data_IF_637442208347
#
_entry.id   IF_637442208347
#
_cell.length_a   1.000
_cell.length_b   1.000
_cell.length_c   1.000
_cell.angle_alpha   90.00
_cell.angle_beta   90.00
_cell.angle_gamma   90.00
#
_symmetry.space_group_name_H-M   'P 1'
#
loop_
_entity.id
_entity.type
_entity.pdbx_description
1 polymer ?
2 non-polymer ?
3 non-polymer ?
4 water ?
#
# COMPACT_ATOMS: atom_id res chain seq x y z
N UNK A 1 -14.92 10.37 -13.15
CA UNK A 1 -14.61 9.10 -12.46
C UNK A 1 -15.70 8.78 -11.45
N UNK A 2 -16.12 7.52 -11.44
CA UNK A 2 -17.11 7.05 -10.48
C UNK A 2 -16.44 6.20 -9.39
N UNK A 3 -16.89 6.38 -8.15
CA UNK A 3 -16.45 5.58 -7.02
C UNK A 3 -17.48 4.54 -6.62
N UNK A 4 -18.69 4.59 -7.18
CA UNK A 4 -19.61 3.47 -7.05
C UNK A 4 -19.08 2.24 -7.79
N UNK A 5 -18.20 2.45 -8.77
CA UNK A 5 -17.67 1.36 -9.57
C UNK A 5 -16.44 0.70 -8.94
N UNK A 6 -15.78 1.33 -7.96
CA UNK A 6 -14.56 0.78 -7.38
C UNK A 6 -14.85 -0.57 -6.74
N UNK A 7 -14.03 -1.56 -7.06
CA UNK A 7 -14.21 -2.91 -6.55
C UNK A 7 -13.16 -3.25 -5.51
N UNK A 8 -13.58 -3.94 -4.45
CA UNK A 8 -12.63 -4.30 -3.41
C UNK A 8 -13.09 -5.56 -2.69
N UNK A 9 -12.14 -6.44 -2.44
CA UNK A 9 -12.33 -7.64 -1.64
C UNK A 9 -11.20 -7.73 -0.63
N UNK A 10 -11.51 -8.30 0.53
CA UNK A 10 -10.50 -8.57 1.54
C UNK A 10 -10.84 -9.89 2.20
N UNK A 11 -9.97 -10.86 2.06
CA UNK A 11 -10.18 -12.15 2.69
C UNK A 11 -9.13 -12.40 3.78
N UNK A 12 -9.54 -13.14 4.81
CA UNK A 12 -8.70 -13.24 6.00
C UNK A 12 -7.67 -14.34 5.89
N UNK A 13 -7.93 -15.37 5.10
CA UNK A 13 -6.97 -16.45 4.97
C UNK A 13 -6.98 -17.33 6.20
N UNK A 14 -5.86 -18.00 6.43
CA UNK A 14 -5.69 -18.87 7.59
C UNK A 14 -5.02 -18.11 8.74
N UNK A 15 -5.50 -16.91 9.05
CA UNK A 15 -4.95 -16.12 10.14
C UNK A 15 -6.05 -15.82 11.16
N UNK A 16 -5.61 -15.46 12.37
CA UNK A 16 -6.56 -15.21 13.44
C UNK A 16 -7.30 -13.89 13.23
N UNK A 17 -6.60 -12.86 12.79
CA UNK A 17 -7.21 -11.56 12.53
C UNK A 17 -6.94 -11.14 11.08
N UNK A 18 -7.84 -10.34 10.53
CA UNK A 18 -7.57 -9.68 9.25
C UNK A 18 -7.04 -8.29 9.55
N UNK A 19 -5.77 -8.05 9.24
CA UNK A 19 -5.11 -6.80 9.58
C UNK A 19 -4.93 -5.88 8.37
N UNK A 20 -5.56 -6.19 7.24
CA UNK A 20 -5.55 -5.34 6.05
C UNK A 20 -6.62 -4.28 6.15
N UNK A 21 -6.27 -3.05 5.76
CA UNK A 21 -7.23 -1.95 5.70
C UNK A 21 -7.16 -1.31 4.32
N UNK A 22 -8.25 -0.66 3.92
CA UNK A 22 -8.27 0.04 2.63
C UNK A 22 -9.31 1.15 2.67
N UNK A 23 -9.08 2.15 1.84
CA UNK A 23 -9.92 3.34 1.81
C UNK A 23 -9.83 3.96 0.43
N UNK A 24 -10.88 4.68 0.05
CA UNK A 24 -10.84 5.52 -1.14
C UNK A 24 -11.87 6.61 -0.98
N UNK A 25 -11.58 7.78 -1.54
CA UNK A 25 -12.47 8.91 -1.34
C UNK A 25 -12.16 10.01 -2.35
N UNK A 26 -13.16 10.84 -2.59
CA UNK A 26 -12.94 12.10 -3.30
C UNK A 26 -12.46 13.11 -2.27
N UNK A 27 -11.21 13.55 -2.39
CA UNK A 27 -10.67 14.44 -1.37
C UNK A 27 -11.08 15.88 -1.62
N UNK A 28 -10.77 16.39 -2.80
CA UNK A 28 -11.25 17.68 -3.26
C UNK A 28 -11.89 17.50 -4.63
N UNK A 29 -12.27 18.61 -5.28
CA UNK A 29 -12.82 18.50 -6.63
C UNK A 29 -11.84 17.81 -7.58
N UNK A 30 -10.55 18.03 -7.37
CA UNK A 30 -9.53 17.63 -8.32
C UNK A 30 -8.75 16.38 -7.90
N UNK A 31 -8.87 15.93 -6.66
CA UNK A 31 -7.97 14.91 -6.11
C UNK A 31 -8.77 13.72 -5.60
N UNK A 32 -8.54 12.56 -6.20
CA UNK A 32 -9.05 11.30 -5.69
C UNK A 32 -7.93 10.59 -4.91
N UNK A 33 -8.33 9.76 -3.92
CA UNK A 33 -7.41 9.07 -3.02
C UNK A 33 -7.77 7.60 -2.94
N UNK A 34 -6.75 6.73 -3.01
CA UNK A 34 -6.91 5.29 -2.90
C UNK A 34 -5.75 4.70 -2.09
N UNK A 35 -6.03 3.75 -1.20
CA UNK A 35 -5.00 3.26 -0.29
C UNK A 35 -5.29 1.86 0.21
N UNK A 36 -4.22 1.06 0.38
CA UNK A 36 -4.26 -0.18 1.17
C UNK A 36 -3.23 -0.08 2.29
N UNK A 37 -3.58 -0.66 3.42
CA UNK A 37 -2.67 -0.75 4.55
C UNK A 37 -2.64 -2.19 5.04
N UNK A 38 -1.50 -2.86 4.88
CA UNK A 38 -1.30 -4.19 5.44
C UNK A 38 -0.69 -4.03 6.84
N UNK A 39 -1.49 -4.27 7.86
CA UNK A 39 -0.99 -4.19 9.21
C UNK A 39 -0.33 -5.48 9.68
N UNK A 40 0.46 -5.34 10.74
CA UNK A 40 1.12 -6.45 11.43
C UNK A 40 1.42 -6.05 12.86
N UNK A 41 1.53 -7.06 13.72
CA UNK A 41 1.79 -6.81 15.13
C UNK A 41 0.66 -6.10 15.82
N UNK A 42 -0.57 -6.34 15.40
CA UNK A 42 -1.70 -5.57 15.85
C UNK A 42 -2.16 -4.62 14.76
N UNK A 43 -3.47 -4.41 14.64
CA UNK A 43 -3.98 -3.51 13.60
C UNK A 43 -3.76 -2.03 13.89
N UNK A 44 -3.25 -1.68 15.08
CA UNK A 44 -3.21 -0.27 15.50
C UNK A 44 -2.63 0.65 14.44
N UNK A 45 -1.56 0.23 13.76
CA UNK A 45 -0.91 1.14 12.82
C UNK A 45 -1.70 1.23 11.51
N UNK A 46 -2.25 0.11 11.02
CA UNK A 46 -3.09 0.16 9.83
C UNK A 46 -4.33 1.01 10.07
N UNK A 47 -5.00 0.80 11.21
CA UNK A 47 -6.16 1.61 11.57
C UNK A 47 -5.81 3.09 11.67
N UNK A 48 -4.66 3.40 12.27
CA UNK A 48 -4.25 4.79 12.40
C UNK A 48 -4.14 5.46 11.03
N UNK A 49 -3.49 4.78 10.08
CA UNK A 49 -3.33 5.36 8.77
C UNK A 49 -4.67 5.47 8.07
N UNK A 50 -5.48 4.43 8.14
CA UNK A 50 -6.83 4.47 7.60
C UNK A 50 -7.63 5.64 8.17
N UNK A 51 -7.40 5.94 9.44
CA UNK A 51 -8.19 6.98 10.10
C UNK A 51 -7.68 8.39 9.77
N UNK A 52 -6.36 8.55 9.59
CA UNK A 52 -5.76 9.87 9.55
C UNK A 52 -5.08 10.24 8.24
N UNK A 53 -4.83 9.30 7.33
CA UNK A 53 -4.05 9.62 6.15
C UNK A 53 -4.70 10.74 5.36
N UNK A 54 -6.04 10.74 5.31
CA UNK A 54 -6.75 11.68 4.44
C UNK A 54 -6.58 13.12 4.91
N UNK A 55 -6.47 13.33 6.23
CA UNK A 55 -6.25 14.68 6.71
C UNK A 55 -4.81 15.14 6.51
N UNK A 56 -3.81 14.28 6.72
CA UNK A 56 -2.45 14.68 6.40
C UNK A 56 -2.37 15.19 4.97
N UNK A 57 -2.98 14.46 4.05
CA UNK A 57 -2.96 14.85 2.64
C UNK A 57 -3.68 16.18 2.44
N UNK A 58 -4.93 16.28 2.92
CA UNK A 58 -5.72 17.47 2.64
C UNK A 58 -5.12 18.73 3.24
N UNK A 59 -4.53 18.63 4.43
CA UNK A 59 -3.88 19.79 5.02
C UNK A 59 -2.64 20.23 4.25
N UNK A 60 -2.04 19.33 3.48
CA UNK A 60 -0.85 19.62 2.70
C UNK A 60 -1.17 20.02 1.27
N UNK A 61 -2.36 19.66 0.76
CA UNK A 61 -2.73 20.02 -0.60
C UNK A 61 -2.60 21.50 -0.88
N UNK A 62 -3.07 22.42 -0.03
CA UNK A 62 -2.89 23.85 -0.33
C UNK A 62 -1.45 24.32 -0.31
N UNK A 63 -0.54 23.52 0.24
CA UNK A 63 0.82 23.99 0.48
C UNK A 63 1.84 23.41 -0.48
N UNK A 64 1.50 22.37 -1.25
CA UNK A 64 2.50 21.61 -1.99
C UNK A 64 1.92 21.12 -3.30
N UNK A 65 2.51 21.56 -4.41
CA UNK A 65 1.95 21.21 -5.70
C UNK A 65 2.58 19.97 -6.29
N UNK A 66 3.80 19.62 -5.89
CA UNK A 66 4.44 18.38 -6.29
C UNK A 66 3.85 17.28 -5.44
N UNK A 67 3.06 16.38 -6.03
CA UNK A 67 2.36 15.38 -5.24
C UNK A 67 3.29 14.27 -4.74
N UNK A 68 4.38 14.01 -5.46
CA UNK A 68 5.39 13.11 -4.93
C UNK A 68 5.98 13.67 -3.64
N UNK A 69 6.32 14.95 -3.65
CA UNK A 69 6.79 15.60 -2.43
C UNK A 69 5.71 15.58 -1.37
N UNK A 70 4.45 15.80 -1.76
CA UNK A 70 3.36 15.86 -0.78
C UNK A 70 3.21 14.55 -0.03
N UNK A 71 3.22 13.41 -0.74
CA UNK A 71 3.00 12.14 -0.07
C UNK A 71 4.19 11.74 0.80
N UNK A 72 5.41 12.07 0.37
CA UNK A 72 6.58 11.90 1.22
C UNK A 72 6.39 12.58 2.57
N UNK A 73 6.04 13.87 2.57
CA UNK A 73 5.75 14.57 3.81
C UNK A 73 4.61 13.91 4.57
N UNK A 74 3.55 13.54 3.86
CA UNK A 74 2.40 12.94 4.54
C UNK A 74 2.79 11.63 5.23
N UNK A 75 3.59 10.80 4.57
CA UNK A 75 4.02 9.54 5.17
C UNK A 75 4.86 9.78 6.42
N UNK A 76 5.88 10.63 6.31
CA UNK A 76 6.71 10.91 7.46
C UNK A 76 5.91 11.60 8.55
N UNK A 77 4.96 12.45 8.18
CA UNK A 77 4.19 13.15 9.20
C UNK A 77 3.26 12.18 9.91
N UNK A 78 2.69 11.23 9.20
CA UNK A 78 1.75 10.32 9.83
C UNK A 78 2.48 9.26 10.68
N UNK A 79 3.74 8.96 10.34
CA UNK A 79 4.51 8.01 11.13
C UNK A 79 4.95 8.66 12.44
N UNK A 80 5.40 9.91 12.36
CA UNK A 80 5.65 10.69 13.56
C UNK A 80 4.40 10.78 14.42
N UNK A 81 3.22 10.90 13.80
CA UNK A 81 2.01 10.93 14.63
C UNK A 81 1.73 9.57 15.26
N UNK A 82 2.04 8.48 14.55
CA UNK A 82 1.77 7.18 15.16
C UNK A 82 2.72 6.89 16.31
N UNK A 83 4.00 7.28 16.17
CA UNK A 83 4.98 7.17 17.24
C UNK A 83 4.43 7.73 18.54
N UNK A 84 3.98 8.99 18.49
CA UNK A 84 3.52 9.67 19.69
C UNK A 84 2.27 9.00 20.24
N UNK A 85 1.34 8.66 19.36
CA UNK A 85 0.14 7.96 19.80
C UNK A 85 0.51 6.69 20.57
N UNK A 86 1.49 5.94 20.03
CA UNK A 86 1.87 4.66 20.61
C UNK A 86 2.59 4.83 21.94
N UNK A 87 3.59 5.72 21.97
CA UNK A 87 4.37 5.94 23.18
C UNK A 87 3.52 6.45 24.33
N UNK A 88 2.34 6.99 24.05
CA UNK A 88 1.51 7.60 25.07
C UNK A 88 0.31 6.76 25.45
N UNK A 89 0.12 5.59 24.87
CA UNK A 89 -1.01 4.78 25.28
C UNK A 89 -0.55 3.72 26.30
N UNK A 90 -1.54 3.14 26.98
CA UNK A 90 -1.25 2.14 28.00
C UNK A 90 -0.78 0.83 27.39
N UNK A 91 -1.24 0.52 26.18
CA UNK A 91 -0.90 -0.72 25.50
C UNK A 91 0.53 -0.67 24.98
N UNK A 92 1.39 -1.54 25.50
CA UNK A 92 2.77 -1.56 25.04
C UNK A 92 2.95 -2.25 23.70
N UNK A 93 1.95 -3.03 23.25
CA UNK A 93 2.05 -3.71 21.96
C UNK A 93 2.08 -2.75 20.79
N UNK A 94 1.48 -1.57 20.94
CA UNK A 94 1.50 -0.57 19.87
C UNK A 94 2.90 -0.17 19.47
N UNK A 95 3.90 -0.46 20.30
CA UNK A 95 5.29 -0.19 19.97
C UNK A 95 5.85 -1.25 19.02
N UNK A 96 5.17 -2.38 18.90
CA UNK A 96 5.53 -3.40 17.92
C UNK A 96 4.59 -3.40 16.73
N UNK A 97 3.64 -2.49 16.68
CA UNK A 97 2.64 -2.46 15.62
C UNK A 97 3.18 -1.69 14.43
N UNK A 98 2.94 -2.23 13.24
CA UNK A 98 3.37 -1.58 12.03
C UNK A 98 2.36 -1.76 10.91
N UNK A 99 2.71 -1.26 9.75
CA UNK A 99 1.83 -1.42 8.59
C UNK A 99 2.55 -0.98 7.34
N UNK A 100 2.26 -1.66 6.24
CA UNK A 100 2.59 -1.09 4.94
C UNK A 100 1.63 0.04 4.62
N UNK A 101 2.01 0.84 3.64
CA UNK A 101 1.12 1.88 3.16
C UNK A 101 1.37 2.03 1.67
N UNK A 102 0.32 1.86 0.86
CA UNK A 102 0.38 2.16 -0.58
C UNK A 102 -0.77 3.08 -0.92
N UNK A 103 -0.44 4.34 -1.24
CA UNK A 103 -1.42 5.40 -1.43
C UNK A 103 -1.31 5.95 -2.85
N UNK A 104 -2.45 6.16 -3.50
CA UNK A 104 -2.53 6.74 -4.85
C UNK A 104 -3.35 8.01 -4.81
N UNK A 105 -2.82 9.06 -5.44
CA UNK A 105 -3.56 10.29 -5.67
C UNK A 105 -3.74 10.49 -7.17
N UNK A 106 -4.96 10.75 -7.59
CA UNK A 106 -5.26 11.07 -8.99
C UNK A 106 -5.71 12.52 -9.07
N UNK A 107 -4.92 13.36 -9.73
CA UNK A 107 -5.22 14.79 -9.83
C UNK A 107 -5.75 15.12 -11.24
N UNK A 108 -6.83 15.91 -11.28
CA UNK A 108 -7.44 16.38 -12.53
C UNK A 108 -7.85 15.24 -13.45
N UNK A 109 -8.13 14.06 -12.90
CA UNK A 109 -8.48 12.92 -13.71
C UNK A 109 -7.36 12.38 -14.59
N UNK A 110 -6.16 12.98 -14.52
CA UNK A 110 -5.12 12.67 -15.50
C UNK A 110 -3.78 12.28 -14.87
N UNK A 111 -3.43 12.92 -13.75
CA UNK A 111 -2.14 12.74 -13.11
C UNK A 111 -2.25 11.75 -11.97
N UNK A 112 -1.62 10.59 -12.14
CA UNK A 112 -1.61 9.52 -11.14
C UNK A 112 -0.26 9.48 -10.44
N UNK A 113 -0.28 9.68 -9.13
CA UNK A 113 0.93 9.63 -8.31
C UNK A 113 0.73 8.58 -7.23
N UNK A 114 1.72 7.70 -7.07
CA UNK A 114 1.63 6.57 -6.15
C UNK A 114 2.86 6.58 -5.24
N UNK A 115 2.63 6.50 -3.95
CA UNK A 115 3.69 6.37 -2.95
C UNK A 115 3.43 5.11 -2.12
N UNK A 116 4.50 4.38 -1.81
CA UNK A 116 4.32 3.26 -0.89
C UNK A 116 5.55 3.01 -0.04
N UNK A 117 5.32 2.39 1.11
CA UNK A 117 6.34 1.71 1.90
C UNK A 117 5.83 0.31 2.21
N UNK A 118 6.68 -0.69 1.98
CA UNK A 118 6.35 -2.06 2.32
C UNK A 118 6.34 -2.96 1.10
N UNK A 119 5.51 -4.00 1.18
CA UNK A 119 5.43 -5.00 0.12
C UNK A 119 4.00 -5.18 -0.39
N UNK A 120 3.12 -4.23 -0.12
CA UNK A 120 1.86 -4.12 -0.82
C UNK A 120 2.10 -3.35 -2.11
N UNK A 121 1.27 -3.61 -3.12
CA UNK A 121 1.62 -3.23 -4.49
C UNK A 121 0.53 -2.40 -5.16
N UNK A 122 0.97 -1.58 -6.11
CA UNK A 122 0.08 -0.87 -7.02
C UNK A 122 0.53 -1.13 -8.44
N UNK A 123 -0.40 -1.52 -9.30
CA UNK A 123 -0.13 -1.65 -10.73
C UNK A 123 -1.21 -0.89 -11.50
N UNK A 124 -0.92 -0.65 -12.77
CA UNK A 124 -1.85 -0.06 -13.72
C UNK A 124 -2.02 -1.00 -14.91
N UNK A 125 -3.27 -1.33 -15.23
CA UNK A 125 -3.59 -2.19 -16.37
C UNK A 125 -4.23 -1.33 -17.45
N UNK A 126 -3.54 -1.20 -18.57
CA UNK A 126 -4.09 -0.55 -19.75
C UNK A 126 -4.00 -1.56 -20.88
N UNK A 127 -5.12 -1.78 -21.56
CA UNK A 127 -5.18 -2.76 -22.65
C UNK A 127 -4.53 -4.08 -22.26
N UNK A 128 -4.88 -4.56 -21.07
CA UNK A 128 -4.50 -5.89 -20.60
C UNK A 128 -3.03 -6.13 -20.33
N UNK A 129 -2.17 -5.09 -20.40
CA UNK A 129 -0.77 -5.15 -20.01
C UNK A 129 -0.59 -4.42 -18.68
N UNK A 130 0.17 -5.00 -17.75
CA UNK A 130 0.46 -4.31 -16.48
C UNK A 130 1.69 -3.42 -16.56
N UNK A 131 1.63 -2.35 -15.78
CA UNK A 131 2.80 -1.54 -15.48
C UNK A 131 2.96 -1.46 -13.95
N UNK A 132 4.13 -1.86 -13.45
CA UNK A 132 4.39 -1.81 -12.03
C UNK A 132 4.54 -0.35 -11.59
N UNK A 133 3.76 0.09 -10.61
CA UNK A 133 3.96 1.41 -10.02
C UNK A 133 4.77 1.38 -8.71
N UNK A 134 5.06 0.20 -8.15
CA UNK A 134 5.78 0.10 -6.90
C UNK A 134 6.82 -0.99 -7.00
N UNK A 135 7.84 -0.88 -6.15
CA UNK A 135 8.82 -1.93 -5.95
C UNK A 135 8.84 -2.29 -4.48
N UNK A 136 8.80 -3.59 -4.18
CA UNK A 136 8.75 -4.05 -2.79
C UNK A 136 10.01 -3.65 -2.03
N UNK A 137 9.82 -3.27 -0.77
CA UNK A 137 10.91 -2.97 0.15
C UNK A 137 11.16 -4.23 0.98
N UNK A 138 12.10 -5.05 0.53
CA UNK A 138 12.47 -6.27 1.23
C UNK A 138 13.98 -6.34 1.34
N UNK A 139 14.49 -7.06 2.35
CA UNK A 139 15.95 -7.16 2.54
C UNK A 139 16.71 -7.72 1.34
N UNK A 140 16.07 -8.48 0.44
CA UNK A 140 16.75 -8.91 -0.78
C UNK A 140 16.94 -7.81 -1.79
N UNK A 141 16.87 -6.54 -1.38
CA UNK A 141 17.20 -5.42 -2.24
C UNK A 141 18.53 -4.84 -1.77
N UNK A 142 19.54 -4.92 -2.64
CA UNK A 142 20.89 -4.48 -2.28
C UNK A 142 20.89 -3.11 -1.64
N UNK A 143 20.16 -2.15 -2.21
CA UNK A 143 20.17 -0.82 -1.61
C UNK A 143 19.50 -0.80 -0.25
N UNK A 144 18.45 -1.60 -0.07
CA UNK A 144 17.78 -1.65 1.23
C UNK A 144 18.65 -2.33 2.28
N UNK A 145 19.30 -3.43 1.91
CA UNK A 145 20.22 -4.12 2.81
C UNK A 145 21.29 -3.18 3.35
N UNK A 146 21.86 -2.35 2.49
CA UNK A 146 22.96 -1.48 2.89
C UNK A 146 22.50 -0.47 3.93
N UNK A 147 21.31 0.11 3.76
CA UNK A 147 20.82 1.02 4.78
C UNK A 147 20.62 0.30 6.11
N UNK A 148 20.14 -0.94 6.05
CA UNK A 148 19.86 -1.68 7.29
C UNK A 148 21.14 -1.86 8.09
N UNK A 149 22.24 -2.22 7.42
CA UNK A 149 23.51 -2.39 8.11
C UNK A 149 24.06 -1.03 8.55
N UNK A 150 24.13 -0.07 7.62
CA UNK A 150 24.64 1.26 7.95
C UNK A 150 24.02 1.79 9.23
N UNK A 151 22.73 1.49 9.45
CA UNK A 151 22.03 1.96 10.65
C UNK A 151 22.16 0.99 11.82
N UNK A 152 22.89 -0.11 11.69
CA UNK A 152 23.15 -1.00 12.81
C UNK A 152 22.21 -2.16 12.99
N UNK A 153 21.40 -2.50 11.98
CA UNK A 153 20.53 -3.64 12.06
C UNK A 153 21.10 -4.82 11.31
N UNK A 154 20.36 -5.93 11.35
CA UNK A 154 20.83 -7.14 10.69
C UNK A 154 19.65 -7.82 10.01
N UNK A 155 19.96 -8.85 9.23
CA UNK A 155 18.97 -9.65 8.54
C UNK A 155 19.15 -11.11 8.91
N UNK A 156 18.09 -11.74 9.40
CA UNK A 156 18.07 -13.15 9.78
C UNK A 156 17.22 -13.92 8.78
N UNK A 157 17.19 -15.25 8.92
CA UNK A 157 16.62 -16.06 7.85
C UNK A 157 15.70 -17.19 8.31
N UNK A 158 14.64 -17.36 7.52
CA UNK A 158 13.86 -18.58 7.27
C UNK A 158 13.47 -18.38 5.81
N UNK A 159 13.02 -17.16 5.57
CA UNK A 159 13.20 -16.26 4.43
C UNK A 159 13.50 -14.89 5.03
N UNK A 160 14.21 -14.00 4.34
CA UNK A 160 14.94 -12.90 5.03
C UNK A 160 14.05 -11.92 5.79
N UNK A 161 14.38 -11.70 7.06
CA UNK A 161 13.65 -10.82 7.98
C UNK A 161 14.60 -9.85 8.67
N UNK A 162 14.24 -8.57 8.68
CA UNK A 162 15.04 -7.56 9.34
C UNK A 162 15.03 -7.80 10.84
N UNK A 163 16.23 -7.88 11.43
CA UNK A 163 16.41 -8.17 12.87
C UNK A 163 15.56 -9.35 13.32
N UNK A 164 15.42 -10.36 12.45
CA UNK A 164 14.62 -11.52 12.76
C UNK A 164 13.12 -11.28 12.89
N UNK A 165 12.67 -10.03 12.82
CA UNK A 165 11.28 -9.66 13.03
C UNK A 165 10.51 -9.28 11.77
N UNK A 166 11.05 -8.39 10.95
CA UNK A 166 10.25 -7.66 9.96
C UNK A 166 10.63 -8.05 8.55
N UNK A 167 9.68 -8.63 7.82
CA UNK A 167 9.90 -9.11 6.46
C UNK A 167 10.04 -7.98 5.44
N UNK A 168 10.05 -6.70 5.83
CA UNK A 168 10.19 -5.59 4.91
C UNK A 168 11.14 -4.56 5.52
N UNK A 169 11.58 -3.61 4.70
CA UNK A 169 12.60 -2.66 5.11
C UNK A 169 12.08 -1.23 5.25
N UNK A 170 10.84 -0.95 4.87
CA UNK A 170 10.24 0.34 5.16
C UNK A 170 8.83 0.10 5.65
N UNK A 171 8.32 1.03 6.47
CA UNK A 171 6.98 0.85 7.03
C UNK A 171 6.58 2.09 7.82
N UNK A 172 5.31 2.12 8.21
CA UNK A 172 4.77 3.09 9.18
C UNK A 172 4.65 2.38 10.52
N UNK A 173 5.21 2.99 11.56
CA UNK A 173 5.27 2.33 12.87
C UNK A 173 6.53 1.53 13.06
N UNK A 174 6.42 0.38 13.72
CA UNK A 174 7.59 -0.43 14.13
C UNK A 174 8.64 0.44 14.81
N UNK A 175 8.22 1.09 15.92
CA UNK A 175 9.02 2.16 16.52
C UNK A 175 10.42 1.73 16.89
N UNK A 176 10.58 0.47 17.32
CA UNK A 176 11.87 0.00 17.79
C UNK A 176 12.84 -0.27 16.64
N UNK A 177 12.32 -0.64 15.48
CA UNK A 177 13.18 -0.91 14.34
C UNK A 177 13.54 0.34 13.57
N UNK A 178 12.96 1.50 13.91
CA UNK A 178 13.23 2.71 13.15
C UNK A 178 14.70 3.09 13.22
N UNK A 179 15.34 2.86 14.37
CA UNK A 179 16.76 3.15 14.52
C UNK A 179 17.63 2.20 13.71
N UNK A 180 17.15 0.98 13.49
CA UNK A 180 17.90 -0.04 12.76
C UNK A 180 17.72 0.03 11.24
N UNK A 181 17.06 1.06 10.70
CA UNK A 181 17.02 1.27 9.27
C UNK A 181 15.65 1.11 8.64
N UNK A 182 14.63 0.70 9.38
CA UNK A 182 13.27 0.64 8.84
C UNK A 182 12.69 2.06 8.85
N UNK A 183 12.50 2.64 7.67
CA UNK A 183 12.10 4.04 7.57
C UNK A 183 10.67 4.13 7.05
N UNK A 184 10.09 5.33 7.17
CA UNK A 184 8.74 5.59 6.70
C UNK A 184 8.70 6.37 5.40
N UNK A 185 9.84 6.63 4.79
CA UNK A 185 9.88 7.45 3.61
C UNK A 185 9.53 6.61 2.38
N UNK A 186 8.56 7.02 1.59
CA UNK A 186 8.14 6.21 0.45
C UNK A 186 9.04 6.38 -0.76
N UNK A 187 9.00 5.39 -1.63
CA UNK A 187 9.34 5.60 -3.03
C UNK A 187 8.08 6.04 -3.76
N UNK A 188 8.25 6.91 -4.74
CA UNK A 188 7.10 7.49 -5.45
C UNK A 188 7.23 7.28 -6.95
N UNK A 189 6.08 7.36 -7.64
CA UNK A 189 6.03 7.35 -9.09
C UNK A 189 4.91 8.27 -9.56
N UNK A 190 5.16 9.00 -10.64
CA UNK A 190 4.19 9.89 -11.26
C UNK A 190 4.00 9.49 -12.71
N UNK A 191 2.75 9.35 -13.13
CA UNK A 191 2.43 9.06 -14.52
C UNK A 191 1.22 9.87 -14.94
N UNK A 192 1.01 9.94 -16.26
CA UNK A 192 -0.18 10.52 -16.88
C UNK A 192 -1.03 9.39 -17.44
N UNK A 193 -2.33 9.43 -17.18
CA UNK A 193 -3.25 8.42 -17.71
C UNK A 193 -3.49 8.60 -19.22
N UNK A 194 -3.94 7.53 -19.86
CA UNK A 194 -4.11 7.53 -21.31
C UNK A 194 -5.39 8.25 -21.69
N UNK A 195 -5.30 9.16 -22.67
CA UNK A 195 -6.47 9.92 -23.05
C UNK A 195 -7.54 9.05 -23.71
N UNK A 196 -7.14 7.94 -24.33
CA UNK A 196 -8.04 7.16 -25.16
C UNK A 196 -8.35 5.76 -24.63
N UNK A 197 -7.40 5.09 -23.97
CA UNK A 197 -7.65 3.74 -23.48
C UNK A 197 -8.10 3.78 -22.02
N UNK A 198 -8.95 2.83 -21.68
CA UNK A 198 -9.33 2.64 -20.29
C UNK A 198 -8.17 2.00 -19.52
N UNK A 199 -7.87 2.55 -18.35
CA UNK A 199 -6.82 1.98 -17.51
C UNK A 199 -7.36 1.78 -16.10
N UNK A 200 -6.88 0.72 -15.46
CA UNK A 200 -7.31 0.32 -14.13
C UNK A 200 -6.15 0.41 -13.15
N UNK A 201 -6.44 0.91 -11.96
CA UNK A 201 -5.48 0.89 -10.86
C UNK A 201 -5.83 -0.27 -9.94
N UNK A 202 -4.84 -1.11 -9.61
CA UNK A 202 -5.04 -2.25 -8.72
C UNK A 202 -4.06 -2.18 -7.56
N UNK A 203 -4.59 -2.05 -6.34
CA UNK A 203 -3.81 -2.12 -5.13
C UNK A 203 -3.99 -3.50 -4.52
N UNK A 204 -2.88 -4.15 -4.15
CA UNK A 204 -2.97 -5.49 -3.55
C UNK A 204 -2.01 -5.61 -2.36
N UNK A 205 -2.39 -6.45 -1.38
CA UNK A 205 -1.51 -6.80 -0.28
C UNK A 205 -0.74 -8.07 -0.61
N UNK A 206 0.30 -8.34 0.19
CA UNK A 206 1.26 -9.40 -0.13
C UNK A 206 0.62 -10.77 -0.15
N UNK A 207 -0.50 -10.98 0.54
CA UNK A 207 -1.17 -12.26 0.45
C UNK A 207 -1.51 -12.63 -0.98
N UNK A 208 -2.04 -11.65 -1.74
CA UNK A 208 -2.30 -11.88 -3.15
C UNK A 208 -1.01 -11.97 -3.94
N UNK A 209 -0.08 -11.04 -3.70
CA UNK A 209 1.11 -10.97 -4.55
C UNK A 209 1.92 -12.26 -4.51
N UNK A 210 1.94 -12.93 -3.35
CA UNK A 210 2.67 -14.17 -3.19
C UNK A 210 2.33 -15.17 -4.30
N UNK A 211 1.09 -15.19 -4.75
CA UNK A 211 0.65 -16.20 -5.69
C UNK A 211 0.14 -15.68 -7.04
N UNK A 212 -0.30 -14.43 -7.15
CA UNK A 212 -0.83 -13.88 -8.40
C UNK A 212 0.10 -12.78 -8.88
N UNK A 213 0.79 -13.01 -9.99
CA UNK A 213 1.67 -11.96 -10.48
C UNK A 213 0.84 -10.86 -11.17
N UNK A 214 1.55 -9.81 -11.58
CA UNK A 214 0.88 -8.63 -12.11
C UNK A 214 0.09 -8.94 -13.37
N UNK A 215 0.63 -9.80 -14.24
CA UNK A 215 -0.07 -10.13 -15.47
C UNK A 215 -1.40 -10.82 -15.18
N UNK A 216 -1.41 -11.80 -14.29
CA UNK A 216 -2.64 -12.51 -14.03
C UNK A 216 -3.69 -11.59 -13.41
N UNK A 217 -3.23 -10.51 -12.78
CA UNK A 217 -4.15 -9.53 -12.20
C UNK A 217 -4.86 -8.75 -13.31
N UNK A 218 -4.12 -8.37 -14.35
CA UNK A 218 -4.75 -7.74 -15.50
C UNK A 218 -5.76 -8.67 -16.14
N UNK A 219 -5.41 -9.94 -16.31
CA UNK A 219 -6.35 -10.89 -16.90
C UNK A 219 -7.66 -10.91 -16.13
N UNK A 220 -7.61 -10.96 -14.80
CA UNK A 220 -8.85 -10.93 -14.02
C UNK A 220 -9.61 -9.63 -14.22
N UNK A 221 -8.90 -8.50 -14.24
CA UNK A 221 -9.54 -7.21 -14.46
C UNK A 221 -10.14 -7.15 -15.87
N UNK A 222 -9.40 -7.65 -16.84
CA UNK A 222 -9.83 -7.64 -18.23
C UNK A 222 -11.02 -8.55 -18.46
N UNK A 223 -11.07 -9.70 -17.79
CA UNK A 223 -12.01 -10.74 -18.14
C UNK A 223 -13.23 -10.82 -17.24
N UNK A 224 -13.30 -10.03 -16.18
CA UNK A 224 -14.46 -10.08 -15.29
C UNK A 224 -15.36 -8.89 -15.57
N UNK A 225 -16.61 -9.01 -15.14
CA UNK A 225 -17.60 -8.01 -15.52
C UNK A 225 -17.24 -6.63 -14.98
N UNK A 226 -17.47 -6.41 -13.70
CA UNK A 226 -17.15 -5.17 -13.03
C UNK A 226 -15.91 -5.33 -12.16
N UNK A 227 -15.38 -4.22 -11.64
CA UNK A 227 -14.23 -4.33 -10.73
C UNK A 227 -14.54 -5.08 -9.44
N UNK A 228 -15.78 -4.99 -8.95
CA UNK A 228 -16.18 -5.76 -7.79
C UNK A 228 -15.89 -7.24 -8.00
N UNK A 229 -16.43 -7.82 -9.06
CA UNK A 229 -16.19 -9.23 -9.30
C UNK A 229 -14.71 -9.50 -9.49
N UNK A 230 -14.01 -8.61 -10.19
CA UNK A 230 -12.60 -8.84 -10.45
C UNK A 230 -11.81 -8.88 -9.15
N UNK A 231 -12.08 -7.94 -8.25
CA UNK A 231 -11.41 -7.92 -6.96
C UNK A 231 -11.67 -9.20 -6.18
N UNK A 232 -12.95 -9.57 -6.03
CA UNK A 232 -13.26 -10.82 -5.35
C UNK A 232 -12.68 -12.02 -6.09
N UNK A 233 -12.61 -11.95 -7.41
CA UNK A 233 -12.05 -13.06 -8.17
C UNK A 233 -10.58 -13.26 -7.85
N UNK A 234 -9.83 -12.17 -7.66
CA UNK A 234 -8.39 -12.32 -7.57
C UNK A 234 -7.97 -12.67 -6.15
N UNK A 235 -8.69 -12.17 -5.14
CA UNK A 235 -8.42 -12.60 -3.78
C UNK A 235 -8.77 -14.07 -3.61
N UNK A 236 -9.87 -14.52 -4.20
CA UNK A 236 -10.22 -15.92 -4.05
C UNK A 236 -9.24 -16.82 -4.81
N UNK A 237 -8.71 -16.34 -5.92
CA UNK A 237 -7.73 -17.14 -6.64
C UNK A 237 -6.45 -17.31 -5.82
N UNK A 238 -6.08 -16.28 -5.07
CA UNK A 238 -4.88 -16.36 -4.25
C UNK A 238 -5.05 -17.42 -3.15
N UNK A 239 -6.20 -17.41 -2.48
CA UNK A 239 -6.51 -18.41 -1.46
C UNK A 239 -6.42 -19.81 -2.04
N UNK A 240 -6.94 -19.99 -3.25
CA UNK A 240 -6.99 -21.33 -3.81
C UNK A 240 -5.62 -21.81 -4.30
N UNK A 241 -4.74 -20.88 -4.68
CA UNK A 241 -3.41 -21.28 -5.07
C UNK A 241 -2.55 -21.66 -3.87
N UNK A 242 -2.97 -21.32 -2.65
CA UNK A 242 -2.28 -21.73 -1.45
C UNK A 242 -1.86 -20.62 -0.50
N UNK A 243 -2.35 -19.42 -0.73
CA UNK A 243 -1.96 -18.31 0.14
C UNK A 243 -2.69 -18.41 1.46
N UNK A 244 -2.00 -18.05 2.54
CA UNK A 244 -2.54 -18.16 3.89
C UNK A 244 -2.65 -16.83 4.61
N UNK A 245 -1.90 -15.82 4.18
CA UNK A 245 -1.98 -14.48 4.75
C UNK A 245 -3.32 -13.83 4.40
N UNK A 246 -3.60 -12.69 5.04
CA UNK A 246 -4.70 -11.85 4.59
C UNK A 246 -4.46 -11.39 3.16
N UNK A 247 -5.54 -11.30 2.39
CA UNK A 247 -5.45 -10.97 0.97
C UNK A 247 -6.47 -9.89 0.65
N UNK A 248 -5.97 -8.76 0.16
CA UNK A 248 -6.84 -7.63 -0.15
C UNK A 248 -6.48 -7.09 -1.52
N UNK A 249 -7.50 -6.88 -2.37
CA UNK A 249 -7.35 -6.27 -3.68
C UNK A 249 -8.35 -5.15 -3.82
N UNK A 250 -7.91 -4.05 -4.42
CA UNK A 250 -8.79 -2.94 -4.72
C UNK A 250 -8.62 -2.60 -6.19
N UNK A 251 -9.74 -2.51 -6.92
CA UNK A 251 -9.74 -2.31 -8.36
C UNK A 251 -10.45 -1.01 -8.68
N UNK A 252 -9.71 -0.09 -9.29
CA UNK A 252 -10.21 1.25 -9.57
C UNK A 252 -10.28 1.50 -11.08
N UNK A 253 -11.47 1.67 -11.65
CA UNK A 253 -11.57 1.94 -13.09
C UNK A 253 -11.44 3.42 -13.40
N UNK A 254 -10.61 3.72 -14.40
CA UNK A 254 -10.44 5.09 -14.90
C UNK A 254 -11.02 5.19 -16.31
N UNK A 255 -11.86 6.19 -16.55
CA UNK A 255 -12.34 6.43 -17.89
C UNK A 255 -11.24 7.01 -18.76
N UNK A 256 -11.35 6.75 -20.05
CA UNK A 256 -10.58 7.51 -21.03
C UNK A 256 -11.04 8.96 -20.98
N UNK A 257 -10.12 9.87 -20.65
CA UNK A 257 -10.45 11.29 -20.55
C UNK A 257 -10.29 12.03 -21.89
#
# INVERSE_FOLDING_TARGET
ISLAKVGCASQIGKRKENEDRFDFAQLTDEVLYFAVYDGHGGPAAADFCHTHMEKCIMDLLPKEANLETLLTLAFLEIDKAFSSHARLSADATLLTSGTTATVALLRDGIELVVASVGDSRAILCRKGKPMKLTIDHTPERADEKERIKKCGGFVAWNQPHVNGRLAMTRSIGDLDLKTSGVIAEPETKRIKLHHADDSFLVLTTDGINFMVNSQEICDFVNQCHDPNEAAHAVTEQAIQYGTEDNSTAVVVPFGAW
#
